data_IF_725970018989
#
_entry.id   IF_725970018989
#
_cell.length_a   1.000
_cell.length_b   1.000
_cell.length_c   1.000
_cell.angle_alpha   90.00
_cell.angle_beta   90.00
_cell.angle_gamma   90.00
#
_symmetry.space_group_name_H-M   'P 1'
#
loop_
_entity.id
_entity.type
_entity.pdbx_description
1 polymer ?
#
# COMPACT_ATOMS: atom_id res chain seq x y z
N UNK A 1 1.79 -24.48 -2.29
CA UNK A 1 0.85 -23.47 -1.40
C UNK A 1 1.83 -22.87 -2.00
N UNK A 2 1.26 -21.93 -2.01
CA UNK A 2 1.67 -19.84 -2.02
C UNK A 2 2.68 -19.35 -0.98
N UNK A 3 3.90 -19.37 -1.26
CA UNK A 3 4.97 -19.37 -0.32
C UNK A 3 4.28 -17.44 0.31
N UNK A 4 4.32 -17.46 1.85
CA UNK A 4 4.14 -16.15 2.01
C UNK A 4 5.65 -15.51 2.29
N UNK A 5 4.72 -13.93 1.86
CA UNK A 5 6.43 -13.17 2.05
C UNK A 5 7.04 -12.88 3.45
N UNK A 6 8.06 -13.06 3.32
CA UNK A 6 8.93 -12.62 4.81
C UNK A 6 9.05 -11.41 5.00
N UNK A 7 9.00 -11.12 6.11
CA UNK A 7 9.12 -9.39 6.55
C UNK A 7 10.40 -8.76 6.25
N UNK A 8 11.59 -9.51 5.45
CA UNK A 8 12.86 -9.16 4.88
C UNK A 8 12.64 -8.93 3.54
N UNK A 9 12.05 -10.20 3.00
CA UNK A 9 11.37 -9.91 1.37
C UNK A 9 10.52 -8.70 1.25
N UNK A 10 9.81 -8.02 2.48
CA UNK A 10 8.67 -7.02 1.66
C UNK A 10 9.70 -5.90 2.62
N UNK A 11 10.24 -5.82 3.28
CA UNK A 11 11.18 -5.13 3.58
C UNK A 11 12.34 -4.03 2.45
N UNK A 12 12.86 -5.36 1.42
CA UNK A 12 13.47 -5.04 0.04
C UNK A 12 13.00 -4.38 -0.94
N UNK A 13 11.58 -4.95 -0.85
CA UNK A 13 10.65 -4.28 -1.79
C UNK A 13 10.14 -2.99 -1.47
N UNK A 14 9.89 -2.82 -0.28
CA UNK A 14 10.01 -0.81 0.45
C UNK A 14 11.08 -0.05 0.16
N UNK A 15 12.33 -0.52 -0.01
CA UNK A 15 13.66 0.01 -0.26
C UNK A 15 13.38 1.66 -1.30
N UNK A 16 12.96 1.44 -2.21
CA UNK A 16 12.49 2.17 -3.24
C UNK A 16 11.46 3.45 -3.48
N UNK A 17 10.75 3.25 -2.30
CA UNK A 17 9.91 3.89 -1.82
C UNK A 17 10.25 5.03 -1.22
N UNK A 18 11.59 5.05 -0.73
CA UNK A 18 12.07 6.08 0.33
C UNK A 18 12.29 7.33 -0.67
N UNK A 19 11.87 8.10 -0.31
CA UNK A 19 12.26 9.94 -0.87
C UNK A 19 11.80 10.04 -1.96
N UNK A 20 10.41 8.83 -2.32
CA UNK A 20 9.65 9.11 -3.61
C UNK A 20 8.18 9.80 -3.03
N UNK A 21 7.60 10.94 -3.87
CA UNK A 21 6.75 11.47 -3.69
C UNK A 21 5.38 10.91 -3.74
N UNK A 22 4.30 10.51 -3.04
CA UNK A 22 2.99 10.06 -3.42
C UNK A 22 2.06 10.69 -4.36
N UNK A 23 2.09 10.11 -5.22
CA UNK A 23 0.97 10.71 -6.50
C UNK A 23 -1.07 10.37 -6.27
N UNK A 24 -0.77 9.19 -5.49
CA UNK A 24 -2.60 8.50 -4.79
C UNK A 24 -2.28 7.67 -4.41
N UNK A 25 -2.98 7.36 -3.36
CA UNK A 25 -3.38 5.79 -2.64
C UNK A 25 -5.09 5.38 -3.17
N UNK A 26 -4.87 4.04 -3.37
CA UNK A 26 -6.42 3.97 -4.33
C UNK A 26 -6.67 2.75 -3.37
N UNK A 27 -7.74 2.42 -2.45
CA UNK A 27 -8.02 1.69 -1.74
C UNK A 27 -9.31 1.13 -2.60
N UNK A 28 -9.08 -0.22 -2.99
CA UNK A 28 -9.97 -0.42 -4.01
C UNK A 28 -10.80 -1.85 -3.74
N UNK A 29 -10.36 -2.69 -1.99
CA UNK A 29 -11.19 -3.76 -1.73
C UNK A 29 -12.06 -2.69 -1.01
N UNK A 30 -13.20 -3.37 -1.18
CA UNK A 30 -14.50 -3.15 -0.78
C UNK A 30 -14.35 -3.30 1.07
N UNK A 31 -13.65 -4.21 1.31
CA UNK A 31 -13.91 -4.87 2.82
C UNK A 31 -13.01 -4.13 3.43
N UNK A 32 -11.79 -3.76 2.50
CA UNK A 32 -10.78 -3.14 3.46
C UNK A 32 -11.22 -1.24 3.74
N UNK A 33 -12.11 -0.97 3.25
CA UNK A 33 -12.78 0.34 3.87
C UNK A 33 -13.17 0.41 5.93
N UNK A 34 -11.77 1.00 6.37
CA UNK A 34 -12.00 1.79 7.51
C UNK A 34 -12.50 3.39 7.33
N UNK A 35 -13.21 3.67 8.31
CA UNK A 35 -13.34 5.54 7.98
C UNK A 35 -11.85 5.75 7.92
N UNK A 36 -11.56 6.63 6.88
CA UNK A 36 -10.06 7.00 6.58
C UNK A 36 -10.58 8.61 6.95
N UNK A 37 -9.60 8.71 8.55
CA UNK A 37 -9.98 10.04 8.93
C UNK A 37 -8.29 10.50 9.43
N UNK A 38 -7.61 11.10 8.41
CA UNK A 38 -8.10 12.11 7.03
C UNK A 38 -7.86 10.86 5.76
N UNK A 39 -8.94 11.86 4.61
CA UNK A 39 -8.91 10.56 3.46
C UNK A 39 -7.89 10.24 2.76
N UNK A 40 -7.91 9.45 1.72
CA UNK A 40 -6.49 9.23 1.18
C UNK A 40 -5.49 10.29 0.15
N UNK A 41 -6.73 11.34 -0.10
CA UNK A 41 -6.28 12.39 -0.83
C UNK A 41 -4.89 13.63 0.10
N UNK A 42 -5.41 13.60 1.52
CA UNK A 42 -4.18 14.16 2.15
C UNK A 42 -3.05 13.64 1.69
N UNK A 43 -2.41 12.55 1.57
CA UNK A 43 -1.52 11.79 1.52
C UNK A 43 -0.91 12.79 0.14
N UNK A 44 -1.49 12.61 -1.18
CA UNK A 44 -1.24 13.71 -2.36
C UNK A 44 -0.01 14.93 -1.87
N UNK A 45 1.53 14.41 -2.51
CA UNK A 45 2.58 15.15 -2.38
C UNK A 45 3.17 14.82 -1.46
N UNK A 46 3.18 14.68 -0.51
CA UNK A 46 3.70 14.35 0.58
C UNK A 46 5.06 13.02 0.17
N UNK A 47 5.84 13.09 1.04
CA UNK A 47 7.21 12.14 0.21
C UNK A 47 7.00 11.41 1.49
N UNK A 48 7.55 9.93 1.11
CA UNK A 48 7.85 8.84 1.91
C UNK A 48 9.15 8.88 2.99
N UNK A 49 9.11 9.66 4.20
CA UNK A 49 10.53 9.47 5.03
C UNK A 49 11.12 8.13 5.26
N UNK A 50 10.31 7.42 5.56
CA UNK A 50 10.85 5.74 6.01
C UNK A 50 9.69 4.74 5.43
N UNK A 51 10.08 3.43 5.71
CA UNK A 51 8.78 2.28 5.59
C UNK A 51 9.56 1.32 6.70
N UNK A 52 8.57 0.57 7.39
CA UNK A 52 9.08 -0.29 8.15
C UNK A 52 8.02 -1.64 7.83
N UNK A 53 7.90 -2.81 8.40
CA UNK A 53 7.30 -4.15 7.97
C UNK A 53 7.95 -4.54 9.80
N UNK A 54 6.67 -4.81 10.60
CA UNK A 54 6.55 -5.20 11.81
C UNK A 54 5.41 -6.57 11.51
N UNK A 55 6.01 -7.64 11.83
CA UNK A 55 5.46 -9.05 11.32
C UNK A 55 4.92 -8.77 9.75
N UNK A 56 3.44 -8.23 9.44
CA UNK A 56 2.94 -8.49 8.12
C UNK A 56 1.91 -7.29 8.07
N UNK A 57 2.52 -6.10 9.01
CA UNK A 57 1.39 -4.77 8.95
C UNK A 57 3.11 -3.72 7.98
N UNK A 58 2.64 -3.48 6.89
CA UNK A 58 3.62 -2.44 6.51
C UNK A 58 3.32 -1.10 6.73
N UNK A 59 4.16 -0.44 7.69
CA UNK A 59 4.00 1.05 8.06
C UNK A 59 5.34 2.52 7.11
N UNK A 60 3.91 3.27 6.25
CA UNK A 60 4.82 4.37 5.24
C UNK A 60 4.71 5.57 5.80
N UNK A 61 5.79 5.99 6.45
CA UNK A 61 6.09 7.30 7.11
C UNK A 61 5.91 8.43 6.02
N UNK A 62 5.46 9.50 6.60
CA UNK A 62 5.37 10.65 5.69
C UNK A 62 5.58 12.04 6.47
N UNK A 63 5.86 13.30 5.98
CA UNK A 63 5.83 15.06 6.92
C UNK A 63 4.76 14.42 8.57
N UNK A 64 3.34 14.16 7.45
CA UNK A 64 2.23 14.73 8.41
C UNK A 64 1.65 13.62 8.82
N UNK A 65 2.02 12.28 7.91
CA UNK A 65 1.12 10.99 8.33
C UNK A 65 1.66 9.93 8.39
N UNK A 66 1.29 8.67 9.08
CA UNK A 66 1.44 7.47 9.09
C UNK A 66 0.85 6.78 8.22
N UNK A 67 0.77 5.91 7.85
CA UNK A 67 -0.02 4.79 6.56
C UNK A 67 0.23 3.11 6.76
N UNK A 68 -0.72 2.60 7.41
CA UNK A 68 -0.21 1.39 7.78
C UNK A 68 -1.35 0.42 7.07
N UNK A 69 -0.73 -0.86 6.88
CA UNK A 69 -1.19 -1.75 5.92
C UNK A 69 -0.83 -2.96 6.07
N UNK A 70 -2.15 -3.87 6.77
CA UNK A 70 -1.95 -5.26 7.33
C UNK A 70 -2.55 -6.36 6.58
N UNK A 71 -1.22 -7.21 5.68
CA UNK A 71 -1.40 -7.77 4.53
C UNK A 71 -1.84 -9.21 4.94
N UNK A 72 -2.33 -9.36 5.86
CA UNK A 72 -3.40 -10.41 6.44
C UNK A 72 -2.25 -11.88 6.07
N UNK A 73 -3.31 -13.17 6.50
CA UNK A 73 -2.17 -14.33 6.00
C UNK A 73 -1.67 -14.18 4.88
N UNK A 74 -2.70 -14.16 4.00
CA UNK A 74 -1.76 -14.25 2.12
C UNK A 74 -2.10 -13.16 1.41
N UNK A 75 -1.81 -11.72 2.28
CA UNK A 75 -1.55 -10.54 1.50
C UNK A 75 -0.40 -10.47 0.53
N UNK A 76 0.16 -10.00 -0.49
CA UNK A 76 1.39 -9.29 -0.77
C UNK A 76 1.71 -8.37 -1.67
N UNK A 77 2.78 -7.86 -1.10
CA UNK A 77 2.72 -6.82 -1.98
C UNK A 77 3.79 -7.07 -3.31
N UNK A 78 3.58 -6.29 -4.53
CA UNK A 78 4.02 -6.04 -5.71
C UNK A 78 4.30 -4.73 -5.97
N UNK A 79 5.56 -4.64 -6.58
CA UNK A 79 6.02 -3.48 -7.03
C UNK A 79 5.89 -2.82 -8.00
N UNK A 80 5.51 -1.92 -8.84
CA UNK A 80 5.11 -1.83 -10.17
C UNK A 80 6.12 -0.63 -10.89
N UNK A 81 7.25 -0.74 -11.83
CA UNK A 81 7.93 -0.16 -12.11
C UNK A 81 7.52 0.92 -13.36
N UNK A 82 5.95 0.59 -13.38
CA UNK A 82 5.54 1.75 -14.38
C UNK A 82 3.72 1.42 -13.79
N UNK A 83 3.41 2.43 -13.21
CA UNK A 83 2.17 2.28 -11.76
C UNK A 83 0.69 3.39 -12.97
N UNK A 84 -0.02 2.97 -13.48
CA UNK A 84 -0.80 4.07 -13.86
C UNK A 84 -2.16 3.55 -12.96
N UNK A 85 -3.22 4.83 -12.43
CA UNK A 85 -4.21 4.85 -11.86
C UNK A 85 -4.95 3.42 -12.34
N UNK A 86 -4.99 2.59 -11.10
CA UNK A 86 -6.12 0.78 -12.01
C UNK A 86 -7.35 1.45 -12.27
N UNK A 87 -7.39 0.57 -13.49
CA UNK A 87 -8.59 0.41 -14.36
C UNK A 87 -9.43 -0.87 -13.88
N UNK A 88 -10.27 -0.77 -13.89
CA UNK A 88 -10.78 -2.64 -13.89
C UNK A 88 -10.79 -3.29 -15.20
N UNK A 89 -10.04 -4.22 -15.44
CA UNK A 89 -10.08 -5.10 -15.99
C UNK A 89 -10.46 -6.15 -16.45
N UNK A 90 -11.44 -6.49 -17.29
CA UNK A 90 -12.02 -7.91 -17.06
C UNK A 90 -10.69 -9.53 -17.18
N UNK A 91 -11.00 -10.26 -16.11
CA UNK A 91 -10.07 -11.34 -15.96
C UNK A 91 -8.74 -11.07 -15.35
N UNK A 92 -8.80 -9.98 -14.98
CA UNK A 92 -7.78 -9.66 -14.14
C UNK A 92 -8.16 -9.70 -12.54
N UNK A 93 -7.12 -10.02 -11.47
CA UNK A 93 -7.11 -9.54 -10.42
C UNK A 93 -6.95 -8.67 -9.86
N UNK A 94 -8.30 -7.95 -9.35
CA UNK A 94 -8.26 -6.38 -8.78
C UNK A 94 -7.13 -6.28 -7.84
N UNK A 95 -6.25 -5.50 -7.39
CA UNK A 95 -5.06 -5.83 -6.47
C UNK A 95 -6.93 -4.44 -4.91
N UNK A 96 -6.18 -4.63 -3.91
CA UNK A 96 -6.84 -4.44 -2.71
C UNK A 96 -6.53 -2.93 -2.46
N UNK A 97 -5.18 -2.91 -2.41
CA UNK A 97 -4.67 -1.47 -2.48
C UNK A 97 -3.62 -0.67 -3.61
N UNK A 98 -4.14 0.19 -4.09
CA UNK A 98 -2.62 0.34 -5.16
C UNK A 98 -2.22 2.18 -4.89
N UNK A 99 -0.64 1.94 -4.12
CA UNK A 99 -0.24 3.17 -3.74
C UNK A 99 0.61 4.12 -5.58
N UNK A 100 0.37 5.01 -6.02
CA UNK A 100 1.16 5.39 -6.55
C UNK A 100 2.00 6.09 -6.51
N UNK A 101 3.64 6.56 -7.02
CA UNK A 101 4.40 7.64 -6.91
C UNK A 101 4.88 8.97 -8.03
N UNK A 102 4.93 9.40 -7.54
CA UNK A 102 5.22 10.82 -9.24
C UNK A 102 6.18 10.57 -9.94
N UNK A 103 7.08 9.48 -9.69
CA UNK A 103 8.09 9.07 -10.72
C UNK A 103 7.21 8.33 -11.33
N UNK A 104 6.24 7.72 -11.65
CA UNK A 104 5.85 6.87 -12.27
C UNK A 104 5.61 5.86 -11.83
N UNK A 105 6.41 5.24 -10.50
CA UNK A 105 6.88 4.29 -10.09
C UNK A 105 5.46 3.80 -9.07
N UNK A 106 5.16 2.59 -8.77
CA UNK A 106 4.14 2.10 -7.04
C UNK A 106 3.77 0.63 -7.02
N UNK A 107 2.88 0.46 -5.90
CA UNK A 107 2.91 -0.77 -5.33
C UNK A 107 1.63 -1.20 -5.48
N UNK A 108 1.07 -2.55 -5.43
CA UNK A 108 -0.11 -2.81 -5.70
C UNK A 108 0.06 -4.15 -4.21
N UNK A 109 -1.14 -3.81 -3.58
CA UNK A 109 -1.14 -4.71 -2.46
C UNK A 109 -2.28 -6.29 -2.62
N UNK A 110 -1.97 -7.08 -3.04
CA UNK A 110 -2.91 -8.26 -3.36
C UNK A 110 -3.39 -9.09 -2.73
N UNK A 111 -4.37 -10.08 -2.82
CA UNK A 111 -4.83 -11.18 -2.12
C UNK A 111 -5.24 -11.92 -3.07
N UNK A 112 -4.58 -13.47 -2.70
CA UNK A 112 -5.24 -14.51 -4.05
C UNK A 112 -6.41 -14.93 -3.19
N UNK A 113 -7.03 -14.48 -2.39
CA UNK A 113 -8.08 -15.06 -1.59
C UNK A 113 -9.24 -14.17 -2.26
N UNK A 114 -10.41 -15.24 -2.62
CA UNK A 114 -11.67 -14.40 -2.60
C UNK A 114 -12.53 -13.29 -1.75
N UNK A 115 -11.98 -13.68 -0.82
CA UNK A 115 -11.83 -12.80 0.17
C UNK A 115 -11.10 -11.88 0.62
N UNK A 116 -11.07 -10.35 0.53
CA UNK A 116 -10.14 -9.74 0.83
C UNK A 116 -10.20 -9.38 2.14
N UNK A 117 -9.19 -9.04 3.01
CA UNK A 117 -9.19 -8.80 4.32
C UNK A 117 -7.80 -7.67 4.48
N UNK A 118 -7.08 -7.76 3.82
CA UNK A 118 -5.76 -6.37 3.52
C UNK A 118 -7.00 -4.89 4.32
N UNK A 119 -6.20 -4.58 5.11
CA UNK A 119 -6.88 -3.30 6.12
C UNK A 119 -5.78 -1.92 5.64
N UNK A 120 -6.13 -1.09 5.34
CA UNK A 120 -5.76 0.43 5.30
C UNK A 120 -6.07 1.64 6.45
N UNK A 121 -4.71 2.04 7.35
CA UNK A 121 -5.42 2.94 8.30
C UNK A 121 -4.52 4.03 8.03
N UNK A 122 -5.35 5.40 8.05
CA UNK A 122 -4.69 6.48 7.77
C UNK A 122 -4.51 7.12 8.85
N UNK A 123 -3.49 7.80 9.61
CA UNK A 123 -3.81 9.05 11.03
C UNK A 123 -2.40 10.28 10.55
N UNK A 124 -3.01 10.63 11.30
CA UNK A 124 -2.11 12.33 11.28
C UNK A 124 -0.96 11.69 12.63
N UNK A 125 -0.04 12.28 11.80
CA UNK A 125 1.67 12.15 12.59
C UNK A 125 0.76 13.34 14.33
N UNK A 126 1.06 12.90 15.32
CA UNK A 126 1.41 13.62 16.21
C UNK A 126 2.42 14.86 16.17
N UNK A 127 2.51 16.23 16.73
CA UNK A 127 3.44 17.03 16.30
C UNK A 127 4.16 16.49 17.91
#
# INVERSE_FOLDING_TARGET
MAVIQSSAEIMSLLEPLKGQRIAALQVLGVNSLKTFSPTPEALVGEVVEAADVVERTINVDTANHVISFDLQRTGRLVLLESAEPYRLVAGTARPTVRLLMADGSGMDLTEPAKTKRITVTLVVKPA
#
